data_IF_594802441912
#
_entry.id   IF_594802441912
#
_cell.length_a   1.000
_cell.length_b   1.000
_cell.length_c   1.000
_cell.angle_alpha   90.00
_cell.angle_beta   90.00
_cell.angle_gamma   90.00
#
_symmetry.space_group_name_H-M   'P 1'
#
loop_
_entity.id
_entity.type
_entity.pdbx_description
1 polymer ?
#
# COMPACT_ATOMS: atom_id res chain seq x y z
N UNK A 1 -13.06 -11.34 11.35
CA UNK A 1 -11.37 -11.40 11.56
C UNK A 1 -10.88 -12.31 10.84
N UNK A 2 -10.03 -11.80 9.55
CA UNK A 2 -9.31 -12.65 8.84
C UNK A 2 -8.27 -13.55 8.98
N UNK A 3 -8.21 -14.56 9.27
CA UNK A 3 -7.01 -15.84 9.86
C UNK A 3 -5.86 -15.67 8.95
N UNK A 4 -4.62 -15.40 9.40
CA UNK A 4 -3.67 -15.72 8.52
C UNK A 4 -2.92 -16.49 8.06
N UNK A 5 -2.72 -17.37 7.11
CA UNK A 5 -2.05 -18.63 7.11
C UNK A 5 -0.40 -18.51 7.59
N UNK A 6 0.16 -19.58 8.16
CA UNK A 6 1.34 -19.80 8.42
C UNK A 6 2.38 -18.84 7.45
N UNK A 7 2.41 -19.33 6.49
CA UNK A 7 3.05 -18.40 5.55
C UNK A 7 3.20 -16.74 5.69
N UNK A 8 2.19 -16.57 5.72
CA UNK A 8 1.37 -14.95 5.36
C UNK A 8 1.92 -14.29 6.78
N UNK A 9 2.25 -15.06 7.73
CA UNK A 9 2.35 -14.53 9.21
C UNK A 9 4.20 -14.97 9.06
N UNK A 10 4.67 -15.53 8.22
CA UNK A 10 6.12 -15.59 8.29
C UNK A 10 7.06 -14.47 7.39
N UNK A 11 6.25 -14.29 6.36
CA UNK A 11 6.26 -13.51 5.40
C UNK A 11 6.13 -12.03 6.12
N UNK A 12 5.20 -11.78 6.98
CA UNK A 12 5.19 -10.24 7.56
C UNK A 12 5.86 -10.32 8.65
N UNK A 13 6.22 -11.42 9.08
CA UNK A 13 7.64 -11.36 10.28
C UNK A 13 8.93 -10.98 9.55
N UNK A 14 9.60 -11.58 8.32
CA UNK A 14 10.75 -11.45 7.49
C UNK A 14 10.49 -9.77 7.10
N UNK A 15 9.44 -9.37 6.68
CA UNK A 15 9.59 -7.99 6.41
C UNK A 15 10.04 -6.86 7.52
N UNK A 16 8.75 -7.16 8.65
CA UNK A 16 8.85 -6.19 9.92
C UNK A 16 10.27 -6.64 10.14
N UNK A 17 11.16 -7.46 10.29
CA UNK A 17 12.40 -7.68 10.64
C UNK A 17 13.63 -6.69 9.65
N UNK A 18 13.40 -6.95 8.73
CA UNK A 18 13.76 -6.24 7.30
C UNK A 18 13.76 -4.71 7.75
N UNK A 19 12.63 -4.10 7.71
CA UNK A 19 12.56 -3.10 7.85
C UNK A 19 13.23 -2.57 9.21
N UNK A 20 12.93 -3.22 10.43
CA UNK A 20 13.63 -2.66 11.49
C UNK A 20 15.21 -2.72 11.82
N UNK A 21 16.11 -3.58 10.90
CA UNK A 21 16.86 -3.34 10.73
C UNK A 21 17.34 -2.72 9.80
N UNK A 22 16.73 -1.91 9.73
CA UNK A 22 17.33 -0.26 8.86
C UNK A 22 16.67 -0.44 7.47
N UNK A 23 16.12 -1.71 6.57
CA UNK A 23 16.01 -1.42 5.10
C UNK A 23 14.74 -0.75 5.25
N UNK A 24 14.77 0.36 3.86
CA UNK A 24 13.97 1.25 3.79
C UNK A 24 13.17 0.91 2.49
N UNK A 25 13.49 -0.18 1.57
CA UNK A 25 13.29 -0.74 0.48
C UNK A 25 13.02 -2.20 0.47
N UNK A 26 11.89 -3.04 0.64
CA UNK A 26 11.75 -4.14 0.86
C UNK A 26 11.22 -4.75 -0.62
N UNK A 27 11.53 -5.64 -1.19
CA UNK A 27 10.75 -6.93 -2.03
C UNK A 27 9.75 -7.94 -1.23
N UNK A 28 8.50 -8.29 -1.12
CA UNK A 28 8.08 -9.62 -0.95
C UNK A 28 7.78 -9.71 -2.23
N UNK A 29 8.34 -11.65 -2.37
CA UNK A 29 8.14 -11.93 -3.69
C UNK A 29 7.01 -13.21 -3.23
N UNK A 30 6.12 -12.86 -3.82
CA UNK A 30 5.39 -14.23 -3.55
C UNK A 30 4.28 -14.76 -5.30
N UNK A 31 4.07 -15.87 -4.90
CA UNK A 31 3.36 -16.44 -6.26
C UNK A 31 1.60 -15.30 -6.32
N UNK A 32 1.02 -15.81 -7.77
CA UNK A 32 -0.53 -15.55 -7.67
C UNK A 32 -1.15 -16.41 -6.67
N UNK A 33 -2.10 -15.63 -6.37
CA UNK A 33 -3.48 -16.52 -5.37
C UNK A 33 -2.61 -16.56 -4.08
N UNK A 34 -1.34 -16.56 -3.55
CA UNK A 34 -0.61 -16.98 -2.43
C UNK A 34 -1.33 -15.47 -1.50
N UNK A 35 -2.27 -14.72 -1.68
CA UNK A 35 -2.78 -13.73 -0.89
C UNK A 35 -1.60 -12.28 -0.60
N UNK A 36 -0.97 -11.70 -1.71
CA UNK A 36 -0.36 -10.48 -1.51
C UNK A 36 -1.06 -9.55 -0.87
N UNK A 37 -2.21 -9.35 -1.97
CA UNK A 37 -3.00 -8.11 -0.69
C UNK A 37 -3.47 -8.24 0.47
N UNK A 38 -3.56 -9.58 1.04
CA UNK A 38 -4.02 -10.16 2.77
C UNK A 38 -2.73 -9.83 3.45
N UNK A 39 -1.34 -10.17 2.77
CA UNK A 39 -0.60 -9.71 3.58
C UNK A 39 -0.20 -8.10 3.46
N UNK A 40 -0.38 -7.13 2.50
CA UNK A 40 -0.61 -5.92 2.68
C UNK A 40 -1.56 -4.99 3.34
N UNK A 41 -2.82 -6.26 3.87
CA UNK A 41 -4.00 -5.18 4.44
C UNK A 41 -3.60 -5.38 5.71
N UNK A 42 -2.79 -6.76 6.05
CA UNK A 42 -2.36 -6.64 7.65
C UNK A 42 -1.16 -5.77 7.80
N UNK A 43 -0.41 -5.37 6.93
CA UNK A 43 0.68 -4.54 7.41
C UNK A 43 0.31 -3.18 7.10
N UNK A 44 -0.35 -2.58 6.68
CA UNK A 44 -1.65 -1.70 6.99
C UNK A 44 -2.28 -1.62 7.94
N UNK A 45 -2.62 -2.63 8.75
CA UNK A 45 -3.44 -2.72 9.98
C UNK A 45 -2.75 -2.34 11.27
N UNK A 46 -1.67 -2.81 11.00
CA UNK A 46 -0.28 -2.60 12.07
C UNK A 46 0.62 -1.58 11.93
N UNK A 47 0.56 -1.35 10.51
CA UNK A 47 1.05 0.59 10.73
C UNK A 47 0.43 1.35 11.12
N UNK A 48 -1.74 1.36 10.75
CA UNK A 48 -2.58 2.52 11.27
C UNK A 48 -2.58 2.32 12.87
N UNK A 49 -2.27 0.67 13.48
CA UNK A 49 -2.16 0.48 15.21
C UNK A 49 -1.08 1.84 15.71
N UNK A 50 0.04 1.93 14.84
CA UNK A 50 1.02 3.18 15.63
C UNK A 50 1.12 4.24 14.95
N UNK A 51 -0.37 4.23 14.51
CA UNK A 51 -0.85 5.73 14.27
C UNK A 51 0.17 6.20 12.95
N UNK A 52 0.56 5.20 12.20
CA UNK A 52 1.30 5.89 10.67
C UNK A 52 0.69 5.86 9.84
N UNK A 53 0.79 7.14 9.14
CA UNK A 53 0.13 7.20 7.63
C UNK A 53 0.84 6.33 6.32
N UNK A 54 -0.51 5.40 5.59
CA UNK A 54 0.24 4.19 4.34
C UNK A 54 -0.61 5.04 3.50
N UNK A 55 0.23 5.01 1.76
CA UNK A 55 -0.11 4.85 0.78
C UNK A 55 0.08 3.21 -0.01
N UNK A 56 -1.34 2.81 -0.10
CA UNK A 56 -0.76 1.77 -1.16
C UNK A 56 -1.04 2.02 -2.91
N UNK A 57 -0.41 1.51 -3.28
CA UNK A 57 0.15 1.86 -4.66
C UNK A 57 -0.10 0.64 -5.91
N UNK A 58 -1.51 0.89 -6.74
CA UNK A 58 -1.05 -0.03 -7.91
C UNK A 58 -1.35 0.50 -9.69
N UNK A 59 -1.36 -0.30 -10.23
CA UNK A 59 -1.35 -0.20 -11.20
C UNK A 59 -2.66 0.13 -12.43
N UNK A 60 -4.44 -0.83 -11.78
CA UNK A 60 -4.86 -0.57 -12.38
C UNK A 60 -5.89 -0.56 -11.39
N UNK A 61 -7.43 0.01 -11.78
CA UNK A 61 -8.48 0.46 -11.10
C UNK A 61 -9.14 -0.24 -10.41
N UNK A 62 -9.05 -1.40 -11.42
CA UNK A 62 -9.74 -2.52 -10.79
C UNK A 62 -9.27 -3.07 -9.70
N UNK A 63 -7.77 -2.85 -9.54
CA UNK A 63 -6.77 -3.72 -7.97
C UNK A 63 -7.14 -2.49 -6.96
N UNK A 64 -7.36 -1.11 -7.21
CA UNK A 64 -7.77 -0.26 -6.45
C UNK A 64 -9.34 -0.45 -5.96
N UNK A 65 -9.73 -0.78 -6.31
CA UNK A 65 -11.27 -1.27 -5.93
C UNK A 65 -11.22 -2.51 -4.90
N UNK A 66 -10.72 -3.54 -5.61
CA UNK A 66 -10.65 -5.12 -4.94
C UNK A 66 -9.93 -4.65 -3.95
N UNK A 67 -8.54 -3.76 -3.92
CA UNK A 67 -7.93 -3.54 -2.70
C UNK A 67 -8.79 -2.80 -1.32
N UNK A 68 -9.58 -2.06 -1.86
CA UNK A 68 -10.56 -1.00 -1.19
C UNK A 68 -11.58 -2.10 -0.53
N UNK A 69 -11.92 -2.61 -1.37
CA UNK A 69 -12.75 -3.77 -0.75
C UNK A 69 -11.99 -4.78 0.17
N UNK A 70 -11.31 -4.74 0.25
CA UNK A 70 -10.21 -5.82 1.24
C UNK A 70 -10.52 -4.77 2.43
N UNK A 71 -9.84 -3.50 1.99
CA UNK A 71 -9.50 -2.88 3.37
C UNK A 71 -10.59 -2.86 4.04
N UNK A 72 -12.04 -2.62 3.60
CA UNK A 72 -13.34 -2.90 4.16
C UNK A 72 -13.76 -3.91 5.02
N UNK A 73 -13.56 -5.26 4.41
CA UNK A 73 -13.18 -6.32 5.19
C UNK A 73 -12.48 -6.85 6.49
N UNK A 74 -11.02 -5.78 6.25
CA UNK A 74 -10.62 -6.09 7.48
C UNK A 74 -10.45 -4.60 8.41
N UNK A 75 -11.64 -4.12 8.30
CA UNK A 75 -12.36 -2.73 9.12
C UNK A 75 -11.33 -1.80 9.12
N UNK A 76 -10.75 -1.36 7.86
CA UNK A 76 -9.78 -0.52 7.85
C UNK A 76 -9.99 1.02 6.92
N UNK A 77 -10.55 2.16 7.80
CA UNK A 77 -11.03 3.30 6.97
C UNK A 77 -9.76 3.81 6.15
N UNK A 78 -10.00 4.07 5.18
CA UNK A 78 -8.74 4.48 4.04
C UNK A 78 -10.14 5.61 2.46
N UNK A 79 -9.60 6.39 2.33
CA UNK A 79 -9.59 6.99 1.08
C UNK A 79 -9.22 6.12 -0.04
N UNK A 80 -9.62 6.96 -1.40
CA UNK A 80 -9.33 6.65 -2.80
C UNK A 80 -9.30 7.40 -3.05
N UNK A 81 -7.48 7.72 -4.03
CA UNK A 81 -7.02 8.78 -4.65
C UNK A 81 -7.57 8.35 -6.06
N UNK A 82 -8.89 8.73 -6.20
CA UNK A 82 -9.23 8.86 -8.09
C UNK A 82 -10.42 9.99 -8.55
N UNK A 83 -10.06 10.48 -9.36
CA UNK A 83 -11.65 11.09 -9.66
C UNK A 83 -12.83 10.70 -9.98
N UNK A 84 -13.54 11.43 -9.29
CA UNK A 84 -15.11 11.22 -9.09
C UNK A 84 -15.46 9.84 -8.23
N UNK A 85 -14.56 9.40 -7.54
CA UNK A 85 -14.56 8.07 -6.69
C UNK A 85 -15.73 8.46 -5.75
N UNK A 86 -16.30 7.59 -4.71
CA UNK A 86 -17.22 7.76 -3.86
C UNK A 86 -16.88 8.30 -2.40
N UNK A 87 -15.51 7.22 -2.36
CA UNK A 87 -14.57 6.96 -1.52
C UNK A 87 -13.63 7.86 -1.34
N UNK A 88 -13.97 8.80 -2.03
CA UNK A 88 -12.71 10.30 -1.85
C UNK A 88 -12.77 10.71 -0.47
N UNK A 89 -12.30 10.25 0.37
CA UNK A 89 -11.87 10.48 2.29
C UNK A 89 -9.93 11.06 2.46
N UNK A 90 -9.36 12.35 2.08
CA UNK A 90 -8.37 12.41 1.85
C UNK A 90 -7.63 12.66 3.51
N UNK A 91 -8.35 12.87 4.45
CA UNK A 91 -8.20 13.01 5.98
C UNK A 91 -7.68 11.22 6.84
N UNK A 92 -8.25 10.42 5.91
CA UNK A 92 -8.01 9.30 6.16
C UNK A 92 -6.59 8.79 6.02
N UNK A 93 -5.94 8.09 7.30
CA UNK A 93 -4.56 7.88 7.86
C UNK A 93 -4.10 6.99 6.22
N UNK A 94 -5.01 5.93 5.54
CA UNK A 94 -4.87 5.10 4.62
C UNK A 94 -5.20 5.70 3.57
N UNK A 95 -4.51 5.78 2.02
CA UNK A 95 -4.75 6.33 1.21
C UNK A 95 -4.15 5.04 -0.15
N UNK A 96 -5.33 5.08 -0.86
CA UNK A 96 -5.12 3.46 -1.95
C UNK A 96 -4.91 4.46 -3.69
N UNK A 97 -4.24 4.75 -4.57
CA UNK A 97 -4.16 5.29 -5.41
C UNK A 97 -3.97 4.25 -6.50
N UNK A 98 -3.92 5.09 -7.51
CA UNK A 98 -3.18 4.45 -9.00
C UNK A 98 -1.84 5.19 -9.75
N UNK A 99 -1.14 4.56 -9.64
CA UNK A 99 0.15 5.23 -10.07
C UNK A 99 0.04 6.45 -11.26
N UNK A 100 -0.83 6.16 -12.09
CA UNK A 100 -0.89 7.26 -13.07
C UNK A 100 -1.72 8.40 -12.51
N UNK A 101 -2.72 8.13 -11.75
CA UNK A 101 -3.56 9.45 -10.76
C UNK A 101 -1.78 10.20 -9.85
N UNK A 102 -1.17 9.43 -9.30
CA UNK A 102 -0.25 10.00 -8.58
C UNK A 102 1.21 10.72 -9.42
N UNK A 103 1.11 10.69 -10.50
CA UNK A 103 2.07 11.23 -11.72
C UNK A 103 1.13 12.92 -11.90
N UNK A 104 -0.31 13.19 -11.59
CA UNK A 104 -0.91 13.83 -12.16
C UNK A 104 -1.64 14.96 -11.11
N UNK A 105 -1.27 14.25 -9.52
CA UNK A 105 -1.83 15.09 -8.02
C UNK A 105 -0.56 14.86 -7.29
N UNK A 106 -0.71 15.58 -6.03
CA UNK A 106 0.22 15.63 -4.83
C UNK A 106 -0.10 14.43 -4.42
N UNK A 107 1.21 13.54 -3.71
CA UNK A 107 1.32 12.61 -3.31
C UNK A 107 1.17 13.21 -1.63
N UNK A 108 0.46 12.07 -1.03
CA UNK A 108 -0.05 12.29 0.42
C UNK A 108 1.13 11.94 1.04
N UNK A 109 1.60 12.80 2.48
CA UNK A 109 2.65 12.20 3.14
C UNK A 109 2.42 10.50 4.07
N UNK A 110 3.18 9.75 3.69
CA UNK A 110 2.85 8.19 4.33
C UNK A 110 4.14 7.77 4.74
N UNK A 111 4.43 7.16 6.21
CA UNK A 111 5.18 6.46 6.82
C UNK A 111 5.42 5.06 5.73
N UNK A 112 4.58 4.72 5.09
CA UNK A 112 4.63 3.27 4.94
C UNK A 112 3.82 3.92 3.32
N UNK A 113 4.31 2.75 2.17
CA UNK A 113 4.51 2.81 1.26
C UNK A 113 4.39 1.11 0.30
N UNK A 114 3.49 0.85 -0.48
CA UNK A 114 3.02 -0.47 -0.45
C UNK A 114 2.60 -0.21 -2.27
N UNK A 115 3.42 -1.06 -3.03
CA UNK A 115 3.47 -1.11 -4.14
C UNK A 115 2.92 -2.20 -4.78
N UNK A 116 1.89 -3.07 -5.30
CA UNK A 116 1.40 -3.88 -5.84
C UNK A 116 1.81 -4.27 -7.03
N UNK A 117 2.16 -5.20 -7.74
CA UNK A 117 2.43 -5.69 -8.83
C UNK A 117 3.98 -4.67 -9.20
N UNK A 118 4.87 -4.92 -8.23
CA UNK A 118 6.05 -3.77 -8.61
C UNK A 118 6.67 -4.30 -9.61
N UNK A 119 6.42 -5.33 -10.27
CA UNK A 119 7.16 -5.61 -11.79
C UNK A 119 7.01 -5.11 -12.83
N UNK A 120 5.38 -4.09 -12.68
CA UNK A 120 4.86 -3.56 -13.65
C UNK A 120 5.63 -2.34 -13.46
N UNK A 121 6.36 -1.81 -12.45
CA UNK A 121 6.62 -0.46 -11.56
C UNK A 121 7.89 0.03 -12.44
N UNK A 122 7.91 0.94 -13.37
CA UNK A 122 8.91 1.73 -14.51
C UNK A 122 9.75 2.53 -13.63
N UNK A 123 11.12 3.33 -13.69
CA UNK A 123 11.63 4.37 -13.41
C UNK A 123 10.59 5.53 -13.09
N UNK A 124 9.79 5.68 -13.87
CA UNK A 124 9.02 7.00 -13.80
C UNK A 124 8.14 6.65 -12.42
N UNK A 125 7.29 5.12 -12.21
CA UNK A 125 7.26 5.42 -11.00
C UNK A 125 7.48 5.68 -9.61
N UNK A 126 9.20 5.18 -9.95
CA UNK A 126 10.08 5.20 -9.05
C UNK A 126 9.77 6.91 -8.56
N UNK A 127 10.12 7.73 -9.27
CA UNK A 127 10.73 8.73 -9.81
C UNK A 127 9.45 9.89 -9.26
N UNK A 128 8.13 9.45 -8.86
CA UNK A 128 7.08 9.84 -8.24
C UNK A 128 7.18 9.36 -7.00
N UNK A 129 7.50 8.52 -6.62
CA UNK A 129 7.59 8.22 -5.07
C UNK A 129 8.67 8.75 -4.49
N UNK A 130 10.20 9.50 -5.13
CA UNK A 130 11.50 9.86 -4.80
C UNK A 130 11.29 10.72 -4.13
N UNK A 131 11.11 11.43 -2.51
CA UNK A 131 11.04 12.64 -1.83
C UNK A 131 11.72 13.91 -2.68
N UNK A 132 10.45 14.89 -3.06
CA UNK A 132 10.71 15.72 -3.70
C UNK A 132 12.46 16.80 -3.59
N UNK A 133 13.05 16.76 -4.47
CA UNK A 133 14.70 17.30 -3.97
C UNK A 133 14.02 18.37 -3.65
N UNK A 134 14.81 19.00 -2.22
CA UNK A 134 14.11 20.35 -1.80
C UNK A 134 14.98 21.24 -3.11
N UNK A 135 13.64 22.47 -2.90
CA UNK A 135 14.68 23.03 -3.80
C UNK A 135 15.04 24.31 -2.53
#
# INVERSE_FOLDING_TARGET
MIKLRPYQQDSIARLKESIYTGNNRVLLQASTGAGKTIIGCEMIRRAIAKNKAVLFIAHRKEIINQTSGKLDQFGIEHGVIMANHPRHQPANLVQVASIQTLTRRDKPKADLIIIDETHLACDETFSVLSPSKAR
#
